data_IF_422555615930
#
_entry.id   IF_422555615930
#
_cell.length_a   1.000
_cell.length_b   1.000
_cell.length_c   1.000
_cell.angle_alpha   90.00
_cell.angle_beta   90.00
_cell.angle_gamma   90.00
#
_symmetry.space_group_name_H-M   'P 1'
#
loop_
_entity.id
_entity.type
_entity.pdbx_description
1 polymer ?
#
# COMPACT_ATOMS: atom_id res chain seq x y z
N UNK A 1 13.95 16.63 -8.18
CA UNK A 1 14.76 16.02 -8.37
C UNK A 1 13.90 15.20 -9.59
N UNK A 2 14.53 14.92 -10.64
CA UNK A 2 13.67 13.68 -11.59
C UNK A 2 14.22 12.96 -11.83
N UNK A 3 13.39 11.41 -11.36
CA UNK A 3 13.60 10.11 -11.46
C UNK A 3 13.84 9.56 -12.53
N UNK A 4 14.69 8.80 -12.56
CA UNK A 4 14.51 7.94 -13.89
C UNK A 4 13.69 6.89 -14.07
N UNK A 5 13.51 6.41 -15.36
CA UNK A 5 11.86 5.66 -15.59
C UNK A 5 12.07 4.37 -14.80
N UNK A 6 13.59 3.57 -14.33
CA UNK A 6 14.11 2.78 -14.51
C UNK A 6 13.77 2.59 -12.44
N UNK A 7 14.23 3.67 -11.83
CA UNK A 7 13.85 3.99 -10.55
C UNK A 7 12.20 4.16 -10.49
N UNK A 8 11.52 4.49 -11.21
CA UNK A 8 9.40 5.16 -11.13
C UNK A 8 9.75 3.18 -11.10
N UNK A 9 10.22 2.79 -12.43
CA UNK A 9 9.67 1.41 -12.29
C UNK A 9 9.38 0.44 -10.71
N UNK A 10 10.98 0.59 -10.14
CA UNK A 10 11.17 -0.37 -9.25
C UNK A 10 10.26 0.22 -7.86
N UNK A 11 10.02 1.62 -7.58
CA UNK A 11 8.97 1.97 -6.80
C UNK A 11 7.85 2.01 -6.87
N UNK A 12 7.20 2.15 -8.12
CA UNK A 12 5.75 1.86 -8.67
C UNK A 12 5.50 0.14 -8.92
N UNK A 13 6.20 -0.86 -8.79
CA UNK A 13 6.43 -2.22 -8.62
C UNK A 13 6.36 -2.84 -7.31
N UNK A 14 7.37 -2.09 -6.16
CA UNK A 14 7.10 -2.35 -5.07
C UNK A 14 5.77 -1.82 -4.41
N UNK A 15 5.54 -0.46 -4.64
CA UNK A 15 4.34 0.02 -4.39
C UNK A 15 2.85 -0.91 -4.34
N UNK A 16 3.01 -1.94 -5.50
CA UNK A 16 1.64 -3.15 -5.86
C UNK A 16 2.11 -3.70 -4.51
N UNK A 17 3.00 -4.36 -4.47
CA UNK A 17 3.45 -5.34 -3.60
C UNK A 17 3.49 -5.07 -2.04
N UNK A 18 3.58 -3.74 -1.94
CA UNK A 18 3.26 -3.53 -0.37
C UNK A 18 1.58 -3.23 -0.66
N UNK A 19 0.96 -2.80 -1.28
CA UNK A 19 -0.81 -2.75 -1.65
C UNK A 19 -1.04 -4.26 -1.22
N UNK A 20 -0.79 -5.26 -1.86
CA UNK A 20 -1.71 -6.72 -1.20
C UNK A 20 -1.18 -7.02 0.05
N UNK A 21 -0.36 -6.62 0.83
CA UNK A 21 -0.04 -6.86 2.01
C UNK A 21 -0.84 -6.04 3.25
N UNK A 22 -1.54 -4.84 2.68
CA UNK A 22 -2.24 -3.91 3.13
C UNK A 22 -3.54 -4.96 3.77
N UNK A 23 -3.99 -4.82 5.11
CA UNK A 23 -5.13 -6.32 5.30
C UNK A 23 -6.47 -5.85 4.22
N UNK A 24 -6.87 -6.38 4.15
CA UNK A 24 -8.06 -6.89 2.73
C UNK A 24 -9.28 -5.51 2.94
N UNK A 25 -9.79 -5.24 2.65
CA UNK A 25 -10.80 -4.37 2.69
C UNK A 25 -12.31 -5.00 3.10
N UNK A 26 -12.71 -4.19 4.21
CA UNK A 26 -14.09 -4.81 4.53
C UNK A 26 -15.27 -4.22 3.55
N UNK A 27 -16.23 -5.13 3.69
CA UNK A 27 -17.74 -4.61 3.24
C UNK A 27 -18.44 -4.29 4.28
N UNK A 28 -18.54 -2.61 4.33
CA UNK A 28 -19.11 -2.05 5.65
C UNK A 28 -20.55 -1.50 5.12
N UNK A 29 -21.38 -1.48 5.65
CA UNK A 29 -22.55 -0.43 5.19
C UNK A 29 -22.84 -0.68 3.32
N UNK A 30 -22.48 -1.60 2.81
CA UNK A 30 -22.65 -1.70 1.25
C UNK A 30 -21.29 -0.99 0.50
N UNK A 31 -20.75 -0.84 1.56
CA UNK A 31 -19.37 -0.02 0.63
C UNK A 31 -18.07 -0.56 1.12
N UNK A 32 -16.82 -1.41 0.14
CA UNK A 32 -15.53 -1.63 0.78
C UNK A 32 -14.89 -0.43 1.39
N UNK A 33 -14.36 -0.96 2.38
CA UNK A 33 -13.51 0.26 3.46
C UNK A 33 -12.49 -0.91 3.98
N UNK A 34 -11.54 0.10 4.03
CA UNK A 34 -9.84 -0.16 4.50
C UNK A 34 -9.84 0.94 5.85
N UNK A 35 -9.91 -0.15 6.97
CA UNK A 35 -10.17 0.17 8.32
C UNK A 35 -8.74 0.99 8.55
N UNK A 36 -7.71 0.78 8.30
CA UNK A 36 -6.15 1.44 8.42
C UNK A 36 -5.81 2.61 7.70
N UNK A 37 -6.89 2.85 6.49
CA UNK A 37 -6.62 3.74 5.86
C UNK A 37 -5.64 5.35 6.37
N UNK A 38 -6.41 5.23 7.15
CA UNK A 38 -5.92 6.94 7.86
C UNK A 38 -4.74 7.00 8.45
N UNK A 39 -4.24 5.87 8.68
CA UNK A 39 -3.04 5.10 9.20
C UNK A 39 -1.78 5.48 7.92
N UNK A 40 -2.35 4.87 7.00
CA UNK A 40 -0.99 5.18 5.95
C UNK A 40 -0.73 6.41 5.27
N UNK A 41 -1.75 7.11 4.75
CA UNK A 41 -2.16 8.68 4.50
C UNK A 41 -1.01 9.56 5.35
N UNK A 42 -0.73 9.13 6.77
CA UNK A 42 -0.15 9.76 7.49
C UNK A 42 1.33 9.58 7.66
N UNK A 43 1.39 8.36 7.26
CA UNK A 43 3.38 8.08 7.06
C UNK A 43 3.98 8.97 6.55
N UNK A 44 3.63 9.66 5.36
CA UNK A 44 4.85 10.48 4.55
C UNK A 44 4.98 11.47 6.09
N UNK A 45 3.90 11.79 6.46
CA UNK A 45 4.00 12.96 7.61
C UNK A 45 5.37 12.91 8.31
N UNK A 46 5.28 11.88 8.84
CA UNK A 46 6.39 10.96 9.61
C UNK A 46 8.17 10.72 8.65
N UNK A 47 8.03 11.93 7.74
CA UNK A 47 9.31 11.81 6.51
C UNK A 47 9.21 13.60 6.71
N UNK A 48 8.68 14.10 7.37
CA UNK A 48 8.98 15.70 7.40
C UNK A 48 10.09 16.15 8.05
N UNK A 49 10.36 17.24 7.71
CA UNK A 49 12.04 18.11 8.43
C UNK A 49 12.64 17.80 9.44
N UNK A 50 13.59 17.07 9.40
CA UNK A 50 14.70 16.62 10.18
C UNK A 50 15.88 17.51 10.03
N UNK A 51 16.16 18.12 10.38
CA UNK A 51 18.16 19.16 9.61
C UNK A 51 18.68 17.80 8.68
N UNK A 52 18.96 16.87 9.74
CA UNK A 52 19.34 15.26 9.20
C UNK A 52 18.55 14.56 8.75
N UNK A 53 18.86 13.96 7.07
CA UNK A 53 18.11 13.53 6.52
C UNK A 53 18.14 11.91 6.79
N UNK A 54 19.13 11.50 7.60
CA UNK A 54 19.89 10.35 8.46
C UNK A 54 18.67 9.58 9.74
N UNK A 55 18.70 11.05 10.22
CA UNK A 55 17.75 11.29 11.28
C UNK A 55 16.31 10.86 10.45
N UNK A 56 15.89 11.79 9.96
CA UNK A 56 14.41 11.43 9.02
C UNK A 56 14.09 10.48 8.94
N UNK A 57 14.96 9.59 8.35
CA UNK A 57 14.81 8.04 7.83
C UNK A 57 14.71 6.98 9.24
N UNK A 58 15.70 7.78 9.82
CA UNK A 58 15.69 6.36 11.44
C UNK A 58 14.39 7.16 11.97
N UNK A 59 13.70 8.41 12.04
CA UNK A 59 12.45 8.66 12.92
C UNK A 59 11.15 8.01 12.11
N UNK A 60 10.98 8.07 10.61
CA UNK A 60 10.25 7.36 9.88
C UNK A 60 9.92 6.09 10.44
N UNK A 61 11.14 5.26 10.52
CA UNK A 61 10.98 3.45 10.74
C UNK A 61 10.80 3.24 12.12
N UNK A 62 11.27 4.17 13.28
CA UNK A 62 10.55 4.27 14.88
C UNK A 62 9.07 4.35 14.55
N UNK A 63 8.51 5.52 13.59
CA UNK A 63 7.17 6.10 13.96
C UNK A 63 6.64 5.20 12.91
N UNK A 64 6.89 4.21 11.81
CA UNK A 64 5.92 3.04 11.42
C UNK A 64 6.17 1.99 12.41
N UNK A 65 7.15 1.77 12.57
CA UNK A 65 7.32 0.48 13.44
C UNK A 65 6.53 0.51 15.03
N UNK A 66 6.00 1.74 15.76
CA UNK A 66 5.52 2.29 16.58
C UNK A 66 3.93 2.54 16.40
N UNK A 67 3.24 3.28 15.44
CA UNK A 67 2.47 3.95 14.93
C UNK A 67 1.24 2.29 14.25
N UNK A 68 2.27 1.79 13.46
CA UNK A 68 1.33 0.78 12.63
C UNK A 68 0.76 -0.17 13.54
N UNK A 69 1.44 -1.21 14.41
CA UNK A 69 1.00 -1.97 15.40
C UNK A 69 0.09 -1.53 16.30
N UNK A 70 0.18 -0.46 17.23
CA UNK A 70 -0.66 0.10 17.85
C UNK A 70 -1.74 1.08 17.63
N UNK A 71 -2.30 1.30 16.56
CA UNK A 71 -3.23 1.84 16.14
C UNK A 71 -4.14 0.97 15.94
N UNK A 72 -4.23 -0.34 16.30
CA UNK A 72 -5.22 -1.24 16.42
C UNK A 72 -5.47 -2.00 17.91
N UNK A 73 -4.60 -1.32 18.77
CA UNK A 73 -4.79 -1.70 20.40
C UNK A 73 -6.56 -1.94 20.64
N UNK A 74 -6.89 -3.18 20.51
CA UNK A 74 -8.62 -3.89 20.58
C UNK A 74 -8.54 -5.33 20.22
N UNK A 75 -7.75 -5.38 19.62
CA UNK A 75 -7.83 -6.73 19.35
C UNK A 75 -7.20 -7.35 17.88
N UNK A 76 -7.43 -8.50 17.64
CA UNK A 76 -6.72 -9.51 16.75
C UNK A 76 -6.28 -9.15 15.11
N UNK A 77 -6.58 -7.91 14.95
CA UNK A 77 -5.98 -7.02 13.99
C UNK A 77 -4.70 -6.11 13.93
N UNK A 78 -4.19 -6.06 15.51
CA UNK A 78 -3.24 -5.66 15.39
C UNK A 78 -1.81 -6.72 15.20
N UNK A 79 -1.66 -7.86 14.71
CA UNK A 79 -1.23 -8.29 13.81
C UNK A 79 -1.48 -8.66 12.32
N UNK A 80 -2.67 -8.09 11.81
CA UNK A 80 -2.73 -7.95 10.51
C UNK A 80 -1.84 -7.20 9.76
N UNK A 81 -1.53 -6.37 10.22
CA UNK A 81 -0.25 -5.07 9.70
C UNK A 81 1.38 -5.34 10.07
N UNK A 82 1.27 -6.60 10.18
CA UNK A 82 2.95 -7.17 10.35
C UNK A 82 3.59 -7.05 9.26
N UNK A 83 2.77 -8.01 8.18
CA UNK A 83 3.09 -8.19 7.24
C UNK A 83 3.64 -7.42 5.88
N UNK A 84 2.42 -5.81 6.26
CA UNK A 84 2.81 -4.82 5.32
C UNK A 84 3.90 -4.11 5.89
N UNK A 85 4.15 -4.27 7.37
CA UNK A 85 5.24 -3.18 7.94
C UNK A 85 6.37 -4.15 7.86
N UNK A 86 6.37 -5.66 7.56
CA UNK A 86 7.52 -5.92 7.66
C UNK A 86 8.15 -6.02 6.25
N UNK A 87 7.50 -5.65 5.28
CA UNK A 87 7.86 -5.46 4.21
C UNK A 87 7.91 -3.54 3.14
N UNK A 88 7.68 -3.11 4.22
CA UNK A 88 7.62 -1.73 3.94
C UNK A 88 9.15 -1.54 4.90
N UNK A 89 9.42 -2.28 6.12
CA UNK A 89 10.69 -2.10 6.51
C UNK A 89 12.06 -2.55 5.44
N UNK A 90 11.35 -3.67 4.75
CA UNK A 90 12.46 -4.21 4.31
C UNK A 90 12.47 -3.37 2.79
N UNK A 91 11.71 -2.89 2.29
CA UNK A 91 11.98 -1.50 1.50
C UNK A 91 12.68 -0.74 1.35
N UNK A 92 12.18 0.22 2.71
CA UNK A 92 12.94 1.11 3.29
C UNK A 92 14.80 0.60 3.59
N UNK A 93 15.12 -0.21 3.99
CA UNK A 93 16.66 -0.72 4.19
C UNK A 93 17.03 -0.92 2.71
N UNK A 94 15.98 -1.32 1.78
CA UNK A 94 16.32 -1.82 0.73
C UNK A 94 17.18 -0.63 -0.34
N UNK A 95 16.12 0.42 -0.01
CA UNK A 95 16.27 2.17 -0.62
C UNK A 95 18.02 2.68 0.15
N UNK A 96 17.82 2.21 1.36
CA UNK A 96 19.11 2.99 1.93
C UNK A 96 20.51 2.09 1.72
N UNK A 97 20.13 0.78 1.33
CA UNK A 97 21.27 0.09 1.06
C UNK A 97 21.84 0.48 -0.56
N UNK A 98 20.81 1.01 -1.54
CA UNK A 98 21.34 1.05 -2.65
C UNK A 98 21.66 2.74 -3.14
N UNK A 99 20.39 3.27 -2.40
CA UNK A 99 21.44 4.75 -2.75
C UNK A 99 21.86 5.39 -1.49
N UNK A 100 23.04 5.95 -1.89
CA UNK A 100 24.03 6.58 -0.97
C UNK A 100 23.57 7.86 -0.38
N UNK A 101 22.25 8.85 -1.64
CA UNK A 101 22.14 10.53 -0.59
C UNK A 101 20.90 10.40 0.18
N UNK A 102 21.03 10.79 1.03
CA UNK A 102 19.98 11.11 2.14
C UNK A 102 18.66 12.04 1.70
N UNK A 103 18.64 12.74 0.48
CA UNK A 103 17.26 13.29 0.35
C UNK A 103 16.87 12.16 -1.06
N UNK A 104 17.30 11.81 -1.75
CA UNK A 104 16.96 11.16 -2.48
C UNK A 104 16.11 9.71 -2.06
N UNK A 105 17.03 9.13 -1.02
CA UNK A 105 16.64 8.24 -0.05
C UNK A 105 14.88 9.24 0.27
N UNK A 106 14.96 10.09 1.05
CA UNK A 106 13.69 10.09 1.40
C UNK A 106 12.94 10.79 0.56
N UNK A 107 13.03 11.10 -0.91
CA UNK A 107 12.13 11.02 -1.65
C UNK A 107 11.25 9.39 -2.46
N UNK A 108 12.71 8.93 -2.61
CA UNK A 108 12.11 7.09 -2.80
C UNK A 108 11.09 7.10 -1.83
N UNK A 109 11.40 7.14 -0.71
CA UNK A 109 10.38 6.27 0.40
C UNK A 109 8.93 7.11 -0.01
N UNK A 110 9.40 8.31 -0.04
CA UNK A 110 8.13 9.52 -0.19
C UNK A 110 7.07 8.80 -1.50
N UNK A 111 8.01 9.00 -2.41
CA UNK A 111 7.35 7.93 -3.68
C UNK A 111 6.28 6.53 -3.04
N UNK A 112 7.52 5.81 -2.81
CA UNK A 112 7.00 4.86 -2.29
C UNK A 112 5.55 4.33 -1.87
N UNK A 113 5.80 5.50 -0.57
CA UNK A 113 4.41 5.11 0.29
C UNK A 113 3.31 6.03 -0.18
N UNK A 114 3.91 7.00 -0.93
CA UNK A 114 2.63 7.73 -1.86
C UNK A 114 2.23 6.82 -2.93
N UNK A 115 2.13 6.38 -4.08
CA UNK A 115 2.29 5.54 -4.82
C UNK A 115 1.06 4.33 -3.96
N UNK A 116 1.94 3.49 -2.99
CA UNK A 116 1.11 2.49 -2.23
C UNK A 116 -0.23 3.19 -2.16
N UNK A 117 -0.65 4.46 -1.31
CA UNK A 117 -1.73 5.03 -0.80
C UNK A 117 -2.60 5.44 -1.73
N UNK A 118 -2.18 5.73 -3.22
CA UNK A 118 -2.69 6.41 -4.35
C UNK A 118 -3.49 5.45 -4.66
N UNK A 119 -2.96 3.60 -4.91
CA UNK A 119 -2.97 2.44 -5.23
C UNK A 119 -4.06 1.76 -4.39
N UNK A 120 -4.05 1.93 -3.10
CA UNK A 120 -5.11 1.73 -2.30
C UNK A 120 -6.67 2.25 -2.72
N UNK A 121 -6.43 3.71 -2.46
CA UNK A 121 -7.43 4.70 -2.38
C UNK A 121 -8.13 4.34 -4.18
N UNK A 122 -7.71 4.28 -5.31
CA UNK A 122 -7.97 3.87 -6.42
C UNK A 122 -8.67 2.46 -6.80
N UNK A 123 -7.90 1.46 -6.17
CA UNK A 123 -8.62 -0.22 -5.82
C UNK A 123 -9.56 -0.11 -5.66
N UNK A 124 -10.05 0.55 -4.14
CA UNK A 124 -10.97 0.32 -3.62
C UNK A 124 -12.46 1.28 -3.94
N UNK A 125 -12.11 2.68 -5.06
CA UNK A 125 -12.96 3.25 -6.01
C UNK A 125 -13.41 2.19 -6.92
N UNK A 126 -12.62 1.32 -7.16
CA UNK A 126 -13.12 0.74 -8.46
C UNK A 126 -13.85 -0.77 -7.81
N UNK A 127 -13.97 -1.24 -6.66
CA UNK A 127 -14.74 -2.19 -6.04
C UNK A 127 -15.69 -1.67 -5.11
N UNK A 128 -15.65 -0.51 -5.05
CA UNK A 128 -17.02 0.37 -4.82
C UNK A 128 -17.98 0.61 -5.96
N UNK A 129 -17.29 0.80 -6.86
CA UNK A 129 -17.91 1.15 -8.57
C UNK A 129 -18.87 -0.08 -8.88
N UNK A 130 -17.84 -1.23 -8.94
CA UNK A 130 -18.43 -2.63 -9.21
C UNK A 130 -18.72 -3.62 -8.48
N UNK A 131 -18.83 -3.38 -7.33
CA UNK A 131 -18.96 -4.97 -6.42
C UNK A 131 -19.13 -5.54 -6.63
N UNK A 132 -20.20 -5.85 -7.27
CA UNK A 132 -21.14 -7.54 -7.73
C UNK A 132 -20.00 -7.70 -9.14
N UNK A 133 -19.49 -7.17 -10.09
CA UNK A 133 -19.06 -7.26 -11.18
C UNK A 133 -17.46 -7.35 -11.21
N UNK A 134 -17.01 -8.64 -11.02
CA UNK A 134 -15.68 -9.21 -11.18
C UNK A 134 -15.07 -9.04 -12.45
N UNK A 135 -15.57 -9.15 -13.45
CA UNK A 135 -15.34 -8.74 -14.88
C UNK A 135 -15.10 -7.27 -15.17
N UNK A 136 -16.02 -6.69 -14.63
CA UNK A 136 -15.46 -5.13 -14.91
C UNK A 136 -14.57 -4.71 -13.77
N UNK A 137 -14.46 -5.12 -12.84
CA UNK A 137 -13.14 -4.34 -11.84
C UNK A 137 -11.95 -5.37 -12.28
N UNK A 138 -12.21 -6.42 -12.82
CA UNK A 138 -11.06 -6.84 -13.86
C UNK A 138 -10.60 -6.09 -14.78
N UNK A 139 -11.42 -5.66 -15.56
CA UNK A 139 -11.35 -4.70 -16.51
C UNK A 139 -10.80 -3.57 -16.76
N UNK A 140 -11.32 -3.13 -15.45
CA UNK A 140 -11.27 -1.33 -14.56
C UNK A 140 -9.93 -1.33 -14.33
N UNK A 141 -8.94 -2.65 -13.56
CA UNK A 141 -7.71 -2.47 -13.02
C UNK A 141 -6.86 -2.87 -14.27
N UNK A 142 -7.42 -3.87 -15.10
CA UNK A 142 -6.50 -3.88 -16.70
C UNK A 142 -6.26 -3.05 -17.36
N UNK A 143 -7.08 -1.78 -17.14
CA UNK A 143 -7.11 -0.74 -17.88
C UNK A 143 -6.02 0.74 -17.21
N UNK A 144 -6.36 0.50 -15.62
CA UNK A 144 -5.70 1.65 -14.95
C UNK A 144 -3.91 1.45 -15.01
N UNK A 145 -3.93 -0.11 -14.24
CA UNK A 145 -2.40 -0.48 -14.31
C UNK A 145 -1.43 -0.47 -15.97
N UNK A 146 -2.51 -1.24 -17.17
CA UNK A 146 -2.23 -0.86 -18.51
C UNK A 146 -1.44 0.35 -18.44
N UNK A 147 -2.15 1.88 -18.11
CA UNK A 147 -1.55 2.57 -18.66
C UNK A 147 -0.29 2.88 -17.61
N UNK A 148 -0.13 3.16 -16.27
CA UNK A 148 0.40 3.13 -15.75
C UNK A 148 2.13 2.65 -15.76
N UNK A 149 1.78 1.07 -15.80
CA UNK A 149 3.04 0.23 -16.32
C UNK A 149 3.46 -0.25 -17.39
N UNK A 150 2.46 0.78 -18.37
CA UNK A 150 3.01 1.44 -19.80
C UNK A 150 4.15 2.19 -19.87
N UNK A 151 3.67 3.76 -19.02
CA UNK A 151 4.61 4.41 -18.85
C UNK A 151 5.96 3.86 -18.35
N UNK A 152 6.33 3.21 -17.55
CA UNK A 152 7.43 2.79 -16.58
C UNK A 152 8.01 1.29 -17.45
N UNK A 153 7.17 0.68 -19.03
CA UNK A 153 7.78 -0.46 -19.49
C UNK A 153 7.87 -1.60 -18.78
N UNK A 154 6.71 -1.69 -18.17
CA UNK A 154 5.95 -2.72 -16.97
C UNK A 154 5.35 -3.77 -17.54
N UNK A 155 4.84 -3.15 -18.60
CA UNK A 155 3.25 -3.95 -18.91
C UNK A 155 3.15 -4.84 -18.88
N UNK A 156 4.18 -6.35 -18.78
CA UNK A 156 3.89 -7.40 -19.06
C UNK A 156 3.81 -7.94 -17.27
N UNK A 157 3.76 -6.84 -16.42
CA UNK A 157 3.64 -7.49 -15.05
C UNK A 157 1.98 -7.06 -14.77
N UNK A 158 1.41 -6.51 -15.76
CA UNK A 158 -0.08 -5.87 -15.24
C UNK A 158 -1.15 -7.26 -14.83
N UNK A 159 -1.02 -8.45 -15.65
CA UNK A 159 -1.72 -9.29 -15.06
C UNK A 159 -1.65 -10.29 -13.88
N UNK A 160 -0.46 -9.80 -13.43
CA UNK A 160 -0.01 -10.40 -12.46
C UNK A 160 -0.69 -9.43 -11.47
N UNK A 161 -0.41 -8.69 -11.45
CA UNK A 161 -0.55 -7.58 -10.30
C UNK A 161 -2.35 -7.46 -10.38
N UNK A 162 -2.65 -7.35 -11.46
CA UNK A 162 -4.67 -7.51 -11.64
C UNK A 162 -4.62 -8.84 -10.79
N UNK A 163 -4.31 -10.14 -10.93
CA UNK A 163 -4.58 -11.34 -10.48
C UNK A 163 -4.58 -11.12 -8.40
N UNK A 164 -3.35 -10.54 -8.31
CA UNK A 164 -3.11 -10.26 -6.90
C UNK A 164 -3.89 -9.41 -6.09
N UNK A 165 -4.48 -8.16 -6.93
CA UNK A 165 -5.26 -7.36 -6.30
C UNK A 165 -6.87 -7.74 -6.18
N UNK A 166 -7.17 -8.91 -7.56
CA UNK A 166 -8.39 -9.47 -7.40
C UNK A 166 -8.44 -10.38 -6.06
N UNK A 167 -7.44 -11.42 -5.79
CA UNK A 167 -7.07 -12.09 -4.43
C UNK A 167 -7.52 -11.28 -2.91
N UNK A 168 -7.27 -9.74 -3.46
CA UNK A 168 -7.76 -9.03 -2.02
C UNK A 168 -9.17 -8.45 -1.93
N UNK A 169 -10.11 -8.80 -3.17
CA UNK A 169 -11.47 -8.82 -2.74
C UNK A 169 -11.53 -9.54 -1.59
N UNK A 170 -12.70 -9.73 -0.77
CA UNK A 170 -13.02 -9.98 0.02
C UNK A 170 -13.92 -11.31 -0.22
N UNK A 171 -13.62 -12.99 -0.16
CA UNK A 171 -15.00 -13.88 -0.56
C UNK A 171 -16.03 -13.48 0.05
N UNK A 172 -17.32 -13.17 -1.04
CA UNK A 172 -18.80 -12.76 -0.98
C UNK A 172 -19.53 -13.87 -0.42
N UNK A 173 -19.93 -13.92 0.64
CA UNK A 173 -20.72 -15.13 1.33
C UNK A 173 -20.39 -15.31 2.87
N UNK A 174 -19.19 -14.47 2.90
CA UNK A 174 -18.57 -14.64 5.04
C UNK A 174 -19.30 -13.33 5.78
N UNK A 175 -20.63 -13.65 6.15
CA UNK A 175 -21.55 -12.81 7.40
C UNK A 175 -20.23 -12.63 8.13
N UNK A 176 -19.50 -11.38 8.38
CA UNK A 176 -19.05 -10.96 9.57
C UNK A 176 -20.05 -11.61 10.65
N UNK A 177 -20.41 -12.75 11.18
CA UNK A 177 -20.92 -12.74 13.03
C UNK A 177 -20.21 -12.66 13.62
N UNK A 178 -20.49 -10.80 14.17
CA UNK A 178 -19.81 -10.83 15.44
C UNK A 178 -19.78 -11.82 16.77
N UNK A 179 -19.01 -13.02 16.67
CA UNK A 179 -18.63 -14.10 17.51
C UNK A 179 -18.62 -13.11 19.22
N UNK A 180 -19.93 -13.04 19.55
CA UNK A 180 -19.87 -12.45 21.37
C UNK A 180 -21.05 -12.11 21.59
N UNK A 181 -21.71 -12.27 22.06
CA UNK A 181 -22.60 -12.06 22.79
C UNK A 181 -23.36 -13.63 23.65
N UNK A 182 -22.49 -13.85 24.69
CA UNK A 182 -23.31 -15.08 25.96
C UNK A 182 -23.75 -13.98 26.95
#
# INVERSE_FOLDING_TARGET
MEFSKEELKEIVISSYELLIRIPQPQLKEGKYELSSRNKFKTLPEALREIPDESASITHFVKTASYFLPRAERGGKDDKAMLPFLDLLLSKVKEIGDKESDPERRIEKIKYLIGYTNWNADSVITIFNAFKNDDNEIRKRLQTMLGAELGIIGARDDVEKIVSDIMKWKPVTGSEYKPYGRR
#
